data_IF_331723957085
#
_entry.id   IF_331723957085
#
_cell.length_a   1.000
_cell.length_b   1.000
_cell.length_c   1.000
_cell.angle_alpha   90.00
_cell.angle_beta   90.00
_cell.angle_gamma   90.00
#
_symmetry.space_group_name_H-M   'P 1'
#
loop_
_entity.id
_entity.type
_entity.pdbx_description
1 polymer ?
#
# COMPACT_ATOMS: atom_id res chain seq x y z
N UNK A 1 0.39 -25.60 -4.81
CA UNK A 1 0.78 -24.42 -3.86
C UNK A 1 -0.03 -23.08 -4.65
N UNK A 2 -0.79 -22.41 -3.73
CA UNK A 2 -1.22 -20.95 -4.70
C UNK A 2 -0.26 -19.98 -4.05
N UNK A 3 0.34 -19.85 -5.10
CA UNK A 3 1.81 -18.38 -5.18
C UNK A 3 0.93 -17.42 -5.67
N UNK A 4 0.76 -16.31 -5.02
CA UNK A 4 0.32 -14.93 -5.34
C UNK A 4 1.52 -13.93 -4.62
N UNK A 5 1.99 -12.94 -5.44
CA UNK A 5 2.36 -11.94 -4.63
C UNK A 5 1.74 -11.18 -3.36
N UNK A 6 0.38 -11.22 -3.55
CA UNK A 6 -0.71 -10.68 -2.42
C UNK A 6 -0.88 -11.78 -1.78
N UNK A 7 -0.52 -12.03 -0.65
CA UNK A 7 -0.64 -13.16 0.54
C UNK A 7 -2.00 -13.23 0.60
N UNK A 8 -2.68 -14.25 -0.53
CA UNK A 8 -4.19 -14.28 -0.86
C UNK A 8 -4.92 -15.36 0.87
N UNK A 9 -4.58 -15.84 1.81
CA UNK A 9 -4.11 -16.46 2.53
C UNK A 9 -4.62 -15.54 3.39
N UNK A 10 -3.70 -14.08 4.17
CA UNK A 10 -4.43 -13.45 4.79
C UNK A 10 -5.70 -12.51 4.15
N UNK A 11 -5.70 -12.55 3.10
CA UNK A 11 -7.02 -11.52 2.30
C UNK A 11 -8.46 -11.67 3.12
N UNK A 12 -8.84 -10.68 4.33
CA UNK A 12 -9.90 -11.04 4.70
C UNK A 12 -11.17 -11.35 3.83
N UNK A 13 -12.04 -12.19 4.19
CA UNK A 13 -13.47 -11.74 3.43
C UNK A 13 -13.74 -10.42 3.21
N UNK A 14 -13.94 -9.98 2.14
CA UNK A 14 -14.20 -8.97 1.65
C UNK A 14 -16.01 -8.35 2.00
N UNK A 15 -16.41 -8.16 2.52
CA UNK A 15 -17.57 -7.71 3.24
C UNK A 15 -18.18 -7.01 2.89
N UNK A 16 -17.05 -5.61 2.22
CA UNK A 16 -17.16 -3.95 2.46
C UNK A 16 -16.39 -3.31 1.48
N UNK A 17 -15.56 -3.87 1.23
CA UNK A 17 -14.76 -3.55 -0.36
C UNK A 17 -16.01 -3.84 -1.86
N UNK A 18 -15.96 -2.39 -2.24
CA UNK A 18 -17.36 -2.83 -3.22
C UNK A 18 -16.45 -2.80 -4.82
N UNK A 19 -15.00 -2.48 -5.22
CA UNK A 19 -14.13 -2.76 -5.73
C UNK A 19 -13.49 -4.22 -6.31
N UNK A 20 -12.94 -4.44 -4.65
CA UNK A 20 -12.03 -5.56 -5.03
C UNK A 20 -12.79 -6.68 -4.46
N UNK A 21 -12.63 -7.74 -4.95
CA UNK A 21 -13.23 -9.25 -4.58
C UNK A 21 -11.70 -10.33 -4.46
N UNK A 22 -11.95 -10.68 -3.18
CA UNK A 22 -10.58 -11.64 -3.21
C UNK A 22 -10.38 -12.31 -3.54
N UNK A 23 -11.20 -13.26 -4.75
CA UNK A 23 -11.52 -13.92 -6.04
C UNK A 23 -10.45 -13.11 -7.22
N UNK A 24 -10.17 -11.78 -7.15
CA UNK A 24 -9.66 -11.44 -8.59
C UNK A 24 -8.44 -10.73 -8.21
N UNK A 25 -7.99 -11.07 -6.38
CA UNK A 25 -6.46 -11.27 -6.49
C UNK A 25 -5.81 -12.67 -6.54
N UNK A 26 -6.39 -13.61 -6.36
CA UNK A 26 -6.24 -15.43 -6.92
C UNK A 26 -6.28 -15.42 -8.20
N UNK A 27 -7.08 -14.69 -9.15
CA UNK A 27 -6.74 -14.30 -10.79
C UNK A 27 -5.99 -13.88 -11.18
N UNK A 28 -5.74 -12.70 -11.07
CA UNK A 28 -4.71 -11.66 -11.57
C UNK A 28 -3.14 -11.61 -11.16
N UNK A 29 -2.90 -12.29 -10.04
CA UNK A 29 -1.71 -12.93 -9.51
C UNK A 29 -1.38 -13.51 -9.86
N UNK A 30 -1.74 -15.22 -10.41
CA UNK A 30 -0.84 -16.03 -11.16
C UNK A 30 -0.76 -15.20 -12.92
N UNK A 31 -1.37 -14.69 -13.86
CA UNK A 31 -1.58 -13.86 -14.70
C UNK A 31 0.14 -13.04 -14.34
N UNK A 32 -0.05 -12.31 -13.51
CA UNK A 32 1.25 -11.24 -13.24
C UNK A 32 2.88 -11.77 -13.35
N UNK A 33 2.48 -12.97 -12.31
CA UNK A 33 4.10 -13.58 -11.34
C UNK A 33 4.24 -14.60 -12.67
N UNK A 34 3.37 -15.09 -13.50
CA UNK A 34 3.99 -16.38 -14.58
C UNK A 34 4.14 -17.46 -14.05
N UNK A 35 5.85 -17.73 -14.24
CA UNK A 35 6.74 -19.26 -13.72
C UNK A 35 7.58 -18.29 -12.69
N UNK A 36 7.57 -17.20 -12.71
CA UNK A 36 8.73 -16.33 -11.47
C UNK A 36 8.55 -16.62 -10.12
N UNK A 37 9.36 -16.86 -9.58
CA UNK A 37 8.91 -16.65 -8.06
C UNK A 37 8.84 -15.35 -7.72
N UNK A 38 7.39 -15.44 -7.28
CA UNK A 38 6.41 -14.22 -6.10
C UNK A 38 7.43 -13.70 -5.35
N UNK A 39 8.48 -14.28 -4.94
CA UNK A 39 9.14 -13.16 -4.08
C UNK A 39 10.36 -12.72 -4.64
N UNK A 40 10.41 -12.76 -5.78
CA UNK A 40 10.96 -11.65 -6.14
C UNK A 40 11.38 -10.37 -6.48
N UNK A 41 11.84 -9.56 -5.54
CA UNK A 41 11.64 -8.12 -5.79
C UNK A 41 11.05 -7.52 -6.50
N UNK A 42 11.97 -7.59 -7.89
CA UNK A 42 10.91 -7.12 -9.02
C UNK A 42 9.25 -7.40 -9.58
N UNK A 43 9.22 -8.48 -8.55
CA UNK A 43 7.32 -9.16 -8.54
C UNK A 43 6.81 -8.73 -7.04
N UNK A 44 7.36 -8.80 -6.19
CA UNK A 44 6.84 -8.16 -4.60
C UNK A 44 7.73 -7.26 -4.15
N UNK A 45 8.42 -6.36 -4.42
CA UNK A 45 9.10 -5.25 -3.81
C UNK A 45 8.91 -5.14 -2.17
N UNK A 46 7.96 -5.44 -1.67
CA UNK A 46 7.89 -6.08 0.06
C UNK A 46 9.42 -7.29 0.41
N UNK A 47 9.69 -7.88 -0.47
CA UNK A 47 10.73 -8.85 0.00
C UNK A 47 12.25 -8.17 -0.68
N UNK A 48 11.84 -7.07 -1.41
CA UNK A 48 13.30 -5.97 -1.15
C UNK A 48 14.02 -5.64 -0.68
N UNK A 49 15.12 -5.16 -0.88
CA UNK A 49 16.11 -4.85 0.31
C UNK A 49 15.59 -3.07 0.13
N UNK A 50 15.13 -2.92 1.35
CA UNK A 50 14.70 -1.40 1.79
C UNK A 50 15.72 -0.33 2.29
N UNK A 51 16.86 -0.75 2.46
CA UNK A 51 17.69 0.37 3.26
C UNK A 51 18.11 1.25 1.62
N UNK A 52 18.02 2.02 2.73
CA UNK A 52 18.62 3.76 1.66
C UNK A 52 17.35 4.16 0.71
N UNK A 53 16.15 3.75 0.90
CA UNK A 53 14.95 4.51 0.27
C UNK A 53 14.91 5.61 1.00
N UNK A 54 14.19 6.79 0.73
CA UNK A 54 14.00 8.15 0.62
C UNK A 54 12.47 7.68 2.12
N UNK A 55 12.42 8.29 2.81
CA UNK A 55 11.31 8.11 3.60
C UNK A 55 10.03 7.70 2.69
N UNK A 56 9.40 6.64 3.62
CA UNK A 56 7.83 6.66 2.67
C UNK A 56 6.62 6.75 3.44
N UNK A 57 5.44 7.81 2.52
CA UNK A 57 4.36 7.51 2.94
C UNK A 57 3.31 6.86 2.25
N UNK A 58 2.62 6.00 3.05
CA UNK A 58 1.59 5.11 2.76
C UNK A 58 0.60 5.65 3.96
N UNK A 59 -0.77 5.21 2.92
CA UNK A 59 -2.12 5.02 3.23
C UNK A 59 -2.40 4.14 3.23
N UNK A 60 -3.67 3.45 3.79
CA UNK A 60 -4.25 1.98 3.26
C UNK A 60 -5.32 2.06 4.10
N UNK A 61 -6.52 1.25 3.87
CA UNK A 61 -7.89 1.04 4.17
C UNK A 61 -8.21 -0.10 4.41
N UNK A 62 -9.14 -0.02 5.29
CA UNK A 62 -9.22 -1.18 6.47
C UNK A 62 -10.17 -1.92 6.09
N UNK A 63 -11.21 -1.61 5.12
CA UNK A 63 -12.21 -3.18 4.88
C UNK A 63 -11.67 -3.38 3.34
N UNK A 64 -10.08 -2.47 2.50
CA UNK A 64 -9.63 -3.33 1.38
C UNK A 64 -8.63 -5.07 1.89
N UNK A 65 -9.30 -5.43 0.95
CA UNK A 65 -8.68 -6.79 0.44
C UNK A 65 -6.77 -6.64 0.75
N UNK A 66 -6.57 -6.07 0.01
CA UNK A 66 -5.04 -5.58 -0.27
C UNK A 66 -4.13 -5.27 1.04
N UNK A 67 -5.15 -4.47 2.00
CA UNK A 67 -4.76 -3.81 3.00
C UNK A 67 -3.51 -4.72 3.63
N UNK A 68 -3.73 -5.69 3.85
CA UNK A 68 -2.42 -6.53 4.28
C UNK A 68 -1.11 -6.69 3.93
N UNK A 69 -1.05 -6.06 2.45
CA UNK A 69 0.90 -5.58 2.70
C UNK A 69 0.97 -4.35 3.06
N UNK A 70 0.33 -3.80 3.27
CA UNK A 70 0.54 -2.12 4.35
C UNK A 70 1.37 -2.95 5.58
N UNK A 71 0.64 -3.88 6.42
CA UNK A 71 1.40 -4.43 7.58
C UNK A 71 2.47 -5.31 6.96
N UNK A 72 2.96 -6.31 6.07
CA UNK A 72 4.33 -6.50 5.76
C UNK A 72 4.98 -5.43 5.61
N UNK A 73 4.79 -4.30 4.75
CA UNK A 73 5.89 -3.45 4.67
C UNK A 73 6.02 -2.61 5.89
N UNK A 74 4.92 -2.45 7.05
CA UNK A 74 5.70 -2.04 7.91
C UNK A 74 6.31 -2.81 9.44
N UNK A 75 6.45 -3.90 8.65
CA UNK A 75 7.31 -4.99 9.50
C UNK A 75 9.03 -4.96 8.90
N UNK A 76 9.00 -4.17 7.44
CA UNK A 76 10.21 -4.91 6.66
C UNK A 76 10.72 -2.94 6.48
N UNK A 77 10.30 -2.03 6.51
CA UNK A 77 10.33 -0.86 6.80
C UNK A 77 11.54 -0.73 8.16
N UNK A 78 13.10 -0.09 8.44
CA UNK A 78 13.59 0.48 9.57
C UNK A 78 12.40 1.41 10.12
N UNK A 79 12.82 1.41 11.10
CA UNK A 79 12.25 2.44 11.91
C UNK A 79 12.19 3.74 11.85
N UNK A 80 11.24 4.53 11.94
CA UNK A 80 11.36 6.48 10.85
C UNK A 80 11.12 6.28 9.79
N UNK A 81 11.59 5.14 8.86
CA UNK A 81 11.04 4.91 7.21
C UNK A 81 10.02 5.37 6.82
N UNK A 82 9.19 4.91 7.28
CA UNK A 82 7.53 4.66 7.37
C UNK A 82 6.32 5.59 8.23
N UNK A 83 6.07 6.56 7.16
CA UNK A 83 4.34 7.24 7.45
C UNK A 83 3.38 6.75 7.32
N UNK A 84 2.94 5.53 8.19
CA UNK A 84 1.68 5.36 7.66
C UNK A 84 0.54 5.35 8.18
N UNK A 85 -0.58 5.89 8.21
CA UNK A 85 -1.77 6.05 7.68
C UNK A 85 -2.94 5.13 7.56
N UNK A 86 -3.82 4.83 8.47
CA UNK A 86 -4.93 3.35 7.95
C UNK A 86 -5.84 4.40 8.22
N UNK A 87 -6.93 4.24 7.46
CA UNK A 87 -8.53 4.81 7.37
C UNK A 87 -9.31 3.73 7.36
N UNK A 88 -9.69 3.40 9.03
CA UNK A 88 -10.95 2.44 8.87
C UNK A 88 -12.19 2.50 8.30
N UNK A 89 -12.66 1.54 8.16
CA UNK A 89 -14.04 1.51 7.35
C UNK A 89 -14.14 1.59 6.30
N UNK A 90 -12.82 2.01 5.56
CA UNK A 90 -12.84 2.61 4.01
C UNK A 90 -12.45 1.26 3.15
N UNK A 91 -12.59 1.26 1.97
CA UNK A 91 -12.67 0.36 0.59
C UNK A 91 -11.25 1.21 0.25
N UNK A 92 -11.06 -0.06 -0.61
CA UNK A 92 -9.49 0.04 -2.35
C UNK A 92 -9.95 1.22 -2.95
N UNK A 93 -8.30 2.05 -2.58
CA UNK A 93 -9.11 3.93 -3.70
C UNK A 93 -10.27 4.11 -3.14
N UNK A 94 -10.47 3.77 -2.55
CA UNK A 94 -11.29 5.56 -1.38
C UNK A 94 -11.37 6.81 -1.93
N UNK A 95 -10.00 7.42 -2.27
CA UNK A 95 -9.52 8.73 -2.76
C UNK A 95 -10.18 9.07 -3.99
N UNK A 96 -10.44 8.14 -4.93
CA UNK A 96 -11.68 8.35 -5.90
C UNK A 96 -12.66 9.29 -5.66
N UNK A 97 -12.96 8.68 -4.39
CA UNK A 97 -14.14 9.60 -4.36
C UNK A 97 -14.02 11.23 -3.43
N UNK A 98 -12.58 11.86 -3.97
CA UNK A 98 -12.86 13.37 -3.48
C UNK A 98 -13.60 14.52 -3.66
N UNK A 99 -13.83 15.09 -3.12
CA UNK A 99 -14.90 16.26 -3.59
C UNK A 99 -16.65 15.77 -2.88
N UNK A 100 -16.93 14.05 -2.54
CA UNK A 100 -17.71 13.61 -2.06
C UNK A 100 -17.96 12.81 -0.82
N UNK A 101 -16.77 13.03 -0.74
CA UNK A 101 -16.24 11.72 0.74
C UNK A 101 -15.12 12.96 1.23
N UNK A 102 -15.34 13.11 2.04
CA UNK A 102 -14.41 14.30 3.43
C UNK A 102 -13.30 13.46 3.94
N UNK A 103 -13.31 11.97 3.91
CA UNK A 103 -12.33 11.00 4.66
C UNK A 103 -11.33 10.89 3.23
N UNK A 104 -11.67 11.09 1.84
CA UNK A 104 -10.84 11.51 0.70
C UNK A 104 -10.42 12.17 0.67
N UNK A 105 -11.17 13.81 0.94
CA UNK A 105 -10.20 14.75 0.82
C UNK A 105 -9.63 14.84 1.72
N UNK A 106 -9.35 14.74 3.05
CA UNK A 106 -8.85 14.25 4.17
C UNK A 106 -7.73 13.91 3.70
N UNK A 107 -7.60 12.29 3.48
CA UNK A 107 -6.32 11.96 2.89
C UNK A 107 -5.78 12.31 1.51
N UNK A 108 -6.08 12.82 1.01
CA UNK A 108 -5.35 13.80 0.01
C UNK A 108 -4.66 14.77 0.63
N UNK A 109 -5.07 15.56 1.03
CA UNK A 109 -4.51 16.90 1.99
C UNK A 109 -3.51 16.38 3.02
N UNK A 110 -3.81 15.07 3.49
CA UNK A 110 -2.59 14.93 4.22
C UNK A 110 -1.13 14.39 3.11
N UNK A 111 -1.68 13.70 2.56
CA UNK A 111 -0.83 12.64 1.92
C UNK A 111 0.12 14.15 1.36
N UNK A 112 -0.54 14.92 0.80
CA UNK A 112 -0.22 16.31 0.02
C UNK A 112 0.96 16.90 1.15
N UNK A 113 0.38 17.63 2.17
CA UNK A 113 1.28 17.92 3.32
C UNK A 113 2.53 17.22 3.06
N UNK A 114 2.79 15.62 4.17
CA UNK A 114 3.59 15.33 4.21
C UNK A 114 4.40 15.13 3.20
N UNK A 115 4.27 14.62 1.95
CA UNK A 115 5.20 14.82 0.33
C UNK A 115 5.85 16.64 0.52
N UNK A 116 4.85 17.78 0.57
CA UNK A 116 5.57 19.13 0.55
C UNK A 116 7.26 19.47 2.00
N UNK A 117 7.32 18.60 3.06
CA UNK A 117 7.47 18.08 4.06
C UNK A 117 8.64 17.68 3.56
N UNK A 118 8.36 16.41 3.31
CA UNK A 118 10.01 15.77 2.23
C UNK A 118 10.29 16.36 1.53
N UNK A 119 9.77 17.27 0.64
CA UNK A 119 10.82 17.60 -0.76
C UNK A 119 11.46 18.97 -0.36
N UNK A 120 10.83 19.39 0.79
CA UNK A 120 11.48 21.10 0.92
C UNK A 120 12.51 20.76 1.75
N UNK A 121 12.46 19.72 2.53
CA UNK A 121 14.04 18.99 3.85
C UNK A 121 14.70 18.86 2.76
N UNK A 122 14.99 18.07 1.44
CA UNK A 122 15.62 17.86 0.66
C UNK A 122 16.60 19.04 0.01
N UNK A 123 16.10 20.00 -0.52
CA UNK A 123 16.73 21.15 -0.61
C UNK A 123 17.39 22.35 -0.27
N UNK A 124 17.51 21.87 0.83
CA UNK A 124 18.78 22.31 2.10
C UNK A 124 19.59 21.82 1.93
N UNK A 125 20.11 20.12 1.58
CA UNK A 125 20.89 19.59 1.98
C UNK A 125 22.17 20.08 0.27
N UNK A 126 21.93 20.97 -0.20
CA UNK A 126 22.92 21.26 -1.77
C UNK A 126 23.41 22.69 -1.09
N UNK A 127 24.03 22.90 -0.44
CA UNK A 127 25.05 24.21 -0.21
C UNK A 127 26.58 23.57 -0.22
#
# INVERSE_FOLDING_TARGET
>A
MSISPIDIDGVRPAGRDPLILPSMASEWAPQYVGEHDPRLAGISPVYGDMAGLPPIVMQSAGDDPLSIDAGKIEKFCAAGMLDHRRFENLWHVFHLQAGVLAEADEAIADLGAKLRTHTTEGKVATK
#
